data_IF_480261547637
#
_entry.id   IF_480261547637
#
_cell.length_a   1.000
_cell.length_b   1.000
_cell.length_c   1.000
_cell.angle_alpha   90.00
_cell.angle_beta   90.00
_cell.angle_gamma   90.00
#
_symmetry.space_group_name_H-M   'P 1'
#
loop_
_entity.id
_entity.type
_entity.pdbx_description
1 polymer ?
#
# COMPACT_ATOMS: atom_id res chain seq x y z
N UNK A 1 49.98 -28.17 69.28
CA UNK A 1 48.84 -27.32 68.91
C UNK A 1 48.49 -27.84 67.21
N UNK A 2 47.70 -27.90 66.71
CA UNK A 2 47.68 -28.21 65.08
C UNK A 2 47.37 -27.57 64.29
N UNK A 3 47.90 -28.15 62.95
CA UNK A 3 47.44 -27.50 61.33
C UNK A 3 46.78 -26.55 61.18
N UNK A 4 46.84 -25.75 59.93
CA UNK A 4 45.66 -25.66 59.34
C UNK A 4 46.10 -25.52 57.79
N UNK A 5 46.09 -25.79 56.99
CA UNK A 5 46.58 -26.16 54.92
C UNK A 5 45.83 -25.41 54.64
N UNK A 6 46.55 -24.56 53.93
CA UNK A 6 45.38 -23.49 52.72
C UNK A 6 45.42 -24.28 51.58
N UNK A 7 44.30 -23.95 51.24
CA UNK A 7 43.42 -25.02 50.16
C UNK A 7 43.26 -24.06 49.26
N UNK A 8 44.25 -24.84 47.76
CA UNK A 8 44.19 -23.73 46.80
C UNK A 8 42.84 -24.45 46.18
N UNK A 9 42.44 -25.11 46.50
CA UNK A 9 41.28 -25.52 45.29
C UNK A 9 39.75 -24.83 44.62
N UNK A 10 39.81 -23.95 45.66
CA UNK A 10 38.73 -22.35 45.47
C UNK A 10 39.17 -21.51 44.48
N UNK A 11 40.59 -21.55 43.76
CA UNK A 11 40.59 -20.53 42.53
C UNK A 11 40.19 -20.45 41.42
N UNK A 12 40.34 -21.98 40.97
CA UNK A 12 40.54 -22.70 39.51
C UNK A 12 38.69 -22.81 39.48
N UNK A 13 37.42 -22.27 39.79
CA UNK A 13 36.03 -22.74 40.02
C UNK A 13 35.46 -21.03 39.23
N UNK A 14 36.77 -19.90 39.93
CA UNK A 14 35.40 -18.83 40.02
C UNK A 14 35.68 -18.88 38.41
N UNK A 15 36.33 -18.77 37.12
CA UNK A 15 36.49 -18.24 36.03
C UNK A 15 35.78 -18.95 34.86
N UNK A 16 34.83 -20.27 35.08
CA UNK A 16 34.18 -20.13 34.52
C UNK A 16 32.45 -19.39 33.91
N UNK A 17 32.53 -19.10 35.10
CA UNK A 17 31.07 -18.24 35.06
C UNK A 17 30.66 -17.40 34.37
N UNK A 18 31.59 -16.44 34.11
CA UNK A 18 31.50 -15.25 33.46
C UNK A 18 31.73 -15.20 32.01
N UNK A 19 31.81 -16.06 31.34
CA UNK A 19 31.50 -16.14 29.90
C UNK A 19 30.57 -17.07 29.58
N UNK A 20 29.35 -17.30 30.52
CA UNK A 20 28.24 -18.10 29.93
C UNK A 20 27.11 -17.03 30.15
N UNK A 21 27.11 -15.75 30.73
CA UNK A 21 25.67 -15.11 31.06
C UNK A 21 25.46 -13.83 29.31
N UNK A 22 26.23 -13.96 28.51
CA UNK A 22 26.18 -13.10 27.66
C UNK A 22 25.25 -13.82 26.19
N UNK A 23 25.54 -14.78 26.18
CA UNK A 23 25.06 -15.46 24.79
C UNK A 23 23.54 -15.71 24.70
N UNK A 24 22.95 -15.11 26.12
CA UNK A 24 20.99 -15.62 26.20
C UNK A 24 20.62 -14.66 26.14
N UNK A 25 21.17 -13.13 26.61
CA UNK A 25 21.11 -12.10 26.57
C UNK A 25 20.62 -10.82 25.82
N UNK A 26 21.76 -11.60 24.65
CA UNK A 26 21.69 -10.60 23.38
C UNK A 26 20.98 -10.81 22.49
N UNK A 27 20.43 -12.37 22.25
CA UNK A 27 19.58 -12.42 21.09
C UNK A 27 18.27 -12.03 20.80
N UNK A 28 17.90 -12.11 22.43
CA UNK A 28 16.40 -11.94 22.60
C UNK A 28 15.91 -10.29 22.03
N UNK A 29 16.78 -9.50 21.89
CA UNK A 29 16.96 -7.95 22.11
C UNK A 29 16.95 -8.00 20.14
N UNK A 30 17.10 -8.57 19.64
CA UNK A 30 17.47 -8.23 18.09
C UNK A 30 16.52 -9.27 17.24
N UNK A 31 15.77 -9.86 18.30
CA UNK A 31 14.73 -10.90 17.96
C UNK A 31 13.33 -10.08 17.96
N UNK A 32 12.86 -9.14 18.75
CA UNK A 32 12.28 -8.28 19.04
C UNK A 32 11.83 -6.60 18.34
N UNK A 33 13.19 -6.64 17.80
CA UNK A 33 13.67 -5.22 16.99
C UNK A 33 12.57 -5.15 15.59
N UNK A 34 12.37 -6.24 15.15
CA UNK A 34 11.69 -6.37 13.66
C UNK A 34 10.08 -6.20 13.76
N UNK A 35 9.42 -5.51 14.28
CA UNK A 35 8.22 -5.03 14.59
C UNK A 35 7.83 -3.67 13.70
N UNK A 36 8.05 -4.34 12.74
CA UNK A 36 7.90 -3.23 11.24
C UNK A 36 6.62 -2.55 11.46
N UNK A 37 6.72 -0.95 12.32
CA UNK A 37 5.96 -0.16 12.50
C UNK A 37 4.41 -0.62 11.51
N UNK A 38 3.23 -0.63 11.91
CA UNK A 38 2.45 -0.68 11.19
C UNK A 38 2.35 0.45 10.37
N UNK A 39 2.95 0.08 9.15
CA UNK A 39 3.14 0.63 7.79
C UNK A 39 1.99 1.49 7.72
N UNK A 40 1.78 2.83 8.28
CA UNK A 40 0.38 3.30 7.60
C UNK A 40 -0.16 2.99 6.54
N UNK A 41 -1.18 2.99 6.63
CA UNK A 41 -1.83 2.03 5.22
C UNK A 41 -1.65 3.35 3.93
N UNK A 42 -0.89 3.26 2.88
CA UNK A 42 -0.57 4.93 2.04
C UNK A 42 -1.64 4.82 1.56
N UNK A 43 -2.07 6.09 1.91
CA UNK A 43 -3.15 6.61 1.43
C UNK A 43 -3.42 5.88 -0.47
N UNK A 44 -4.65 5.72 -0.45
CA UNK A 44 -4.89 4.79 -2.11
C UNK A 44 -6.23 5.67 -2.28
N UNK A 45 -6.13 6.12 -3.24
CA UNK A 45 -7.12 6.85 -4.48
C UNK A 45 -7.00 7.11 -5.78
N UNK A 46 -7.87 8.10 -6.01
CA UNK A 46 -7.83 8.53 -7.48
C UNK A 46 -7.14 9.50 -7.56
N UNK A 47 -5.99 9.81 -8.44
CA UNK A 47 -4.70 10.74 -8.67
C UNK A 47 -5.53 11.89 -9.58
N UNK A 48 -6.14 11.43 -10.31
CA UNK A 48 -6.81 12.46 -11.74
C UNK A 48 -8.20 12.63 -11.37
N UNK A 49 -8.34 13.54 -12.03
CA UNK A 49 -9.68 14.95 -11.83
C UNK A 49 -10.57 14.13 -12.88
N UNK A 50 -10.11 14.14 -14.23
CA UNK A 50 -11.15 14.01 -15.35
C UNK A 50 -9.82 12.55 -16.44
N UNK A 51 -11.21 12.29 -17.40
CA UNK A 51 -11.35 11.57 -18.44
C UNK A 51 -11.60 9.93 -17.68
N UNK A 52 -11.70 9.41 -18.52
CA UNK A 52 -12.60 7.76 -18.42
C UNK A 52 -11.04 6.97 -17.70
N UNK A 53 -10.19 7.30 -18.02
CA UNK A 53 -9.13 6.23 -17.50
C UNK A 53 -8.35 6.80 -16.38
N UNK A 54 -8.91 5.65 -15.48
CA UNK A 54 -8.14 5.93 -13.64
C UNK A 54 -7.05 5.96 -13.17
N UNK A 55 -6.38 6.78 -12.62
CA UNK A 55 -4.66 6.68 -11.71
C UNK A 55 -5.08 7.01 -10.48
N UNK A 56 -4.70 5.28 -9.67
CA UNK A 56 -4.43 4.86 -8.62
C UNK A 56 -3.18 5.22 -7.70
N UNK A 57 -3.64 5.87 -6.75
CA UNK A 57 -2.11 5.75 -5.96
C UNK A 57 -2.50 6.81 -4.84
N UNK A 58 -1.27 7.53 -3.89
CA UNK A 58 -1.45 7.89 -2.79
C UNK A 58 -1.08 9.44 -3.01
N UNK A 59 -1.58 9.99 -4.31
CA UNK A 59 -1.47 11.72 -4.48
C UNK A 59 -3.05 11.82 -5.06
N UNK A 60 -3.90 11.73 -3.78
CA UNK A 60 -5.60 11.61 -3.77
C UNK A 60 -6.05 13.17 -4.35
N UNK A 61 -6.64 13.23 -5.62
CA UNK A 61 -6.97 14.73 -6.49
C UNK A 61 -8.08 15.51 -5.21
N UNK A 62 -7.61 16.03 -4.38
CA UNK A 62 -8.63 17.14 -3.50
C UNK A 62 -9.52 17.68 -4.14
N UNK A 63 -9.02 18.28 -4.90
CA UNK A 63 -10.10 19.19 -5.55
C UNK A 63 -9.72 19.30 -7.42
N UNK A 64 -10.84 19.76 -8.14
CA UNK A 64 -10.54 19.10 -9.79
C UNK A 64 -11.38 21.02 -10.46
N UNK A 65 -10.85 20.87 -11.51
CA UNK A 65 -11.36 21.60 -12.22
C UNK A 65 -12.67 21.75 -12.75
N UNK A 66 -13.28 22.80 -13.24
CA UNK A 66 -14.86 22.77 -13.75
C UNK A 66 -14.42 21.78 -14.94
N UNK A 67 -13.83 21.47 -15.51
CA UNK A 67 -13.56 21.16 -17.24
C UNK A 67 -14.47 19.89 -16.89
N UNK A 68 -15.18 19.42 -18.19
CA UNK A 68 -15.66 17.92 -18.82
C UNK A 68 -14.90 17.27 -19.60
N UNK A 69 -14.58 16.12 -19.01
CA UNK A 69 -13.99 15.46 -20.11
C UNK A 69 -14.52 14.29 -20.23
N UNK A 70 -14.73 13.42 -21.63
CA UNK A 70 -15.73 12.53 -22.36
C UNK A 70 -15.11 11.30 -21.16
N UNK A 71 -16.11 10.53 -20.81
CA UNK A 71 -16.03 9.50 -19.56
C UNK A 71 -16.09 10.16 -18.69
N UNK A 72 -16.01 11.58 -17.90
CA UNK A 72 -16.27 12.02 -16.74
C UNK A 72 -17.23 10.94 -15.77
N UNK A 73 -18.42 11.34 -16.37
CA UNK A 73 -19.41 10.64 -15.72
C UNK A 73 -19.33 9.39 -15.54
N UNK A 74 -18.45 8.51 -15.86
CA UNK A 74 -17.96 7.10 -15.86
C UNK A 74 -16.99 7.28 -14.29
N UNK A 75 -16.65 8.47 -14.20
CA UNK A 75 -16.03 8.39 -12.54
C UNK A 75 -16.61 7.92 -11.59
N UNK A 76 -17.71 7.98 -11.22
CA UNK A 76 -18.85 8.10 -9.86
C UNK A 76 -19.11 6.30 -9.97
N UNK A 77 -18.07 5.44 -10.78
CA UNK A 77 -18.25 3.92 -10.51
C UNK A 77 -16.91 3.85 -10.49
N UNK A 78 -16.12 4.61 -10.73
CA UNK A 78 -14.73 4.41 -10.15
C UNK A 78 -14.20 4.26 -8.64
N UNK A 79 -13.38 3.05 -8.23
CA UNK A 79 -12.75 3.24 -7.05
C UNK A 79 -11.50 2.75 -7.16
N UNK A 80 -10.52 2.94 -5.77
CA UNK A 80 -9.27 2.30 -5.69
C UNK A 80 -8.49 1.87 -4.85
N UNK A 81 -8.20 1.30 -4.77
CA UNK A 81 -7.91 -0.17 -3.35
C UNK A 81 -7.19 -0.76 -3.22
N UNK A 82 -6.51 -1.20 -2.46
CA UNK A 82 -5.07 -2.15 -2.11
C UNK A 82 -5.15 -3.19 -2.53
N UNK A 83 -4.77 -4.01 -3.52
CA UNK A 83 -4.81 -5.25 -4.02
C UNK A 83 -3.79 -5.95 -4.37
N UNK A 84 -3.09 -7.07 -3.75
CA UNK A 84 -1.95 -7.30 -3.31
C UNK A 84 -0.96 -6.67 -3.25
N UNK A 85 -1.09 -5.54 -2.09
CA UNK A 85 -0.31 -4.76 -1.46
C UNK A 85 0.29 -3.45 -2.41
N UNK A 86 -1.01 -3.66 -3.51
CA UNK A 86 -0.71 -2.48 -4.79
C UNK A 86 -1.59 -1.76 -4.87
N UNK A 87 -1.90 -0.32 -5.01
CA UNK A 87 -3.17 0.44 -5.21
C UNK A 87 -2.87 0.64 -6.42
N UNK A 88 -4.32 0.07 -6.77
CA UNK A 88 -5.04 -0.15 -8.05
C UNK A 88 -6.58 -0.12 -8.43
N UNK A 89 -6.75 0.06 -9.48
CA UNK A 89 -8.29 0.12 -9.46
C UNK A 89 -9.36 -1.01 -8.88
N UNK A 90 -9.86 -0.81 -8.38
CA UNK A 90 -11.05 -1.92 -8.38
C UNK A 90 -12.15 -2.26 -9.19
N UNK A 91 -11.90 -3.62 -9.50
CA UNK A 91 -12.98 -3.80 -10.69
C UNK A 91 -14.43 -3.91 -10.10
N UNK A 92 -15.07 -2.78 -11.06
CA UNK A 92 -16.36 -2.28 -10.75
C UNK A 92 -17.48 -2.86 -12.64
N UNK A 93 -18.44 -3.72 -12.73
CA UNK A 93 -18.89 -4.07 -13.70
C UNK A 93 -19.71 -2.59 -13.65
N UNK A 94 -19.94 -1.91 -13.38
CA UNK A 94 -20.84 -0.59 -14.22
C UNK A 94 -19.85 0.10 -14.69
N UNK A 95 -19.19 0.41 -13.63
CA UNK A 95 -17.63 1.15 -14.53
C UNK A 95 -17.63 0.71 -16.10
N UNK A 96 -17.00 -0.71 -16.10
CA UNK A 96 -16.53 -1.46 -17.39
C UNK A 96 -17.67 -1.22 -18.67
N UNK A 97 -19.00 -1.25 -18.35
CA UNK A 97 -20.15 -1.08 -18.63
C UNK A 97 -19.90 0.02 -19.42
N UNK A 98 -20.26 1.50 -18.58
CA UNK A 98 -19.93 2.97 -18.96
C UNK A 98 -19.08 2.85 -19.63
N UNK A 99 -18.01 2.27 -19.05
CA UNK A 99 -16.27 3.02 -20.67
C UNK A 99 -16.92 2.31 -21.80
N UNK A 100 -17.16 1.01 -21.59
CA UNK A 100 -17.41 0.43 -22.80
C UNK A 100 -18.49 1.20 -24.15
N UNK A 101 -19.65 1.70 -22.62
CA UNK A 101 -20.43 2.61 -23.72
C UNK A 101 -19.89 4.01 -24.26
N UNK A 102 -19.45 4.73 -23.64
CA UNK A 102 -18.13 5.60 -23.94
C UNK A 102 -17.42 5.54 -25.25
N UNK A 103 -16.17 4.45 -25.49
CA UNK A 103 -15.91 4.04 -26.54
C UNK A 103 -16.64 3.93 -27.11
N UNK A 104 -17.97 3.01 -27.27
CA UNK A 104 -18.55 2.97 -28.69
C UNK A 104 -18.89 4.22 -29.34
N UNK A 105 -19.45 5.62 -28.38
CA UNK A 105 -19.49 6.34 -28.96
C UNK A 105 -18.98 7.35 -29.19
N UNK A 106 -17.33 7.34 -29.42
CA UNK A 106 -16.22 7.73 -29.57
C UNK A 106 -16.00 6.87 -30.98
N UNK A 107 -15.56 5.77 -31.21
CA UNK A 107 -15.96 5.12 -31.94
C UNK A 107 -16.77 5.37 -33.54
N UNK A 108 -17.93 5.51 -32.94
CA UNK A 108 -18.99 5.53 -33.64
C UNK A 108 -19.07 7.25 -34.52
N UNK A 109 -18.69 8.01 -33.71
CA UNK A 109 -18.47 9.16 -34.28
C UNK A 109 -16.95 9.97 -34.04
N UNK A 110 -16.14 9.63 -34.76
CA UNK A 110 -14.77 9.85 -34.13
C UNK A 110 -14.63 11.23 -34.88
N UNK A 111 -15.06 11.44 -35.44
CA UNK A 111 -14.95 12.74 -36.61
C UNK A 111 -16.01 13.78 -36.17
N UNK A 112 -16.83 13.57 -35.07
CA UNK A 112 -18.26 13.84 -34.92
C UNK A 112 -17.66 14.38 -33.22
N UNK A 113 -17.35 15.21 -32.72
CA UNK A 113 -17.17 15.61 -31.16
C UNK A 113 -18.63 15.50 -30.15
N UNK A 114 -19.38 16.64 -31.00
CA UNK A 114 -20.83 16.99 -30.53
C UNK A 114 -21.60 15.76 -30.22
N UNK A 115 -22.10 15.03 -31.79
CA UNK A 115 -22.51 13.46 -31.34
C UNK A 115 -21.81 12.37 -30.46
N UNK A 116 -20.71 12.39 -30.29
CA UNK A 116 -20.00 11.93 -29.71
C UNK A 116 -20.13 12.21 -28.26
N UNK A 117 -20.21 13.67 -27.90
CA UNK A 117 -21.05 13.44 -26.32
C UNK A 117 -22.84 13.69 -25.96
N UNK A 118 -23.36 13.67 -27.03
CA UNK A 118 -25.08 13.95 -26.93
C UNK A 118 -24.54 11.85 -26.70
N UNK A 119 -24.15 11.38 -27.27
CA UNK A 119 -24.39 9.60 -27.18
C UNK A 119 -23.98 9.06 -25.96
N UNK A 120 -22.77 10.29 -25.20
CA UNK A 120 -22.66 9.92 -23.92
C UNK A 120 -23.40 10.16 -22.74
N UNK A 121 -24.43 11.17 -23.17
CA UNK A 121 -25.29 11.74 -23.03
C UNK A 121 -26.47 10.54 -22.13
N UNK A 122 -26.47 9.18 -23.25
CA UNK A 122 -27.49 8.35 -23.03
C UNK A 122 -26.32 7.02 -22.37
N UNK A 123 -25.55 7.43 -22.18
CA UNK A 123 -24.64 6.98 -21.05
C UNK A 123 -25.24 6.78 -19.66
#
# INVERSE_FOLDING_TARGET
>A
MPAENFNIKKFVLASAIVMGAFLLGGGAWLFWSNQSLPQARAACGIENCHGMEITCGPNIAEICTDIYLMGDRCRQFASCGIVNNTCQQIQNPQFTACKTCVESCLNQFANDQVKAFECESAC
#
